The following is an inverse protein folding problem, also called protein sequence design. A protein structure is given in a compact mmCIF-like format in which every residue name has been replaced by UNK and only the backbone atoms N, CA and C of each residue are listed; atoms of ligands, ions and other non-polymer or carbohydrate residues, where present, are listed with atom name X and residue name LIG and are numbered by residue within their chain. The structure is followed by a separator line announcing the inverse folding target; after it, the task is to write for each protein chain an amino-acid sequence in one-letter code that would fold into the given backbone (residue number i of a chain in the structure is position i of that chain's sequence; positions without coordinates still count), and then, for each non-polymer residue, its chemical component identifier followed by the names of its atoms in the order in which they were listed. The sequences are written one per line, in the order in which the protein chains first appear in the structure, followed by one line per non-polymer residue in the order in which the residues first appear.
data_IF_492625578009
#
_entry.id   IF_492625578009
#
_cell.length_a   1.000
_cell.length_b   1.000
_cell.length_c   1.000
_cell.angle_alpha   90.00
_cell.angle_beta   90.00
_cell.angle_gamma   90.00
#
_symmetry.space_group_name_H-M   'P 1'
#
loop_
_entity.id
_entity.type
_entity.pdbx_description
1 polymer ?
#
# COMPACT_ATOMS: atom_id res chain seq x y z
N UNK A 1 -28.47 -2.90 18.59
CA UNK A 1 -29.15 -1.67 17.90
C UNK A 1 -29.14 -2.32 16.74
N UNK A 2 -30.14 -3.11 16.87
CA UNK A 2 -31.32 -4.11 15.60
C UNK A 2 -31.58 -3.23 14.76
N UNK A 3 -31.22 -3.50 12.91
CA UNK A 3 -32.04 -3.38 12.28
C UNK A 3 -32.90 -1.66 11.47
N UNK A 4 -32.58 -0.90 10.54
CA UNK A 4 -33.24 0.01 10.03
C UNK A 4 -33.18 -0.38 8.41
N UNK A 5 -33.43 -1.07 7.72
CA UNK A 5 -33.46 -0.39 6.35
C UNK A 5 -34.94 -1.39 6.01
N UNK A 6 -36.12 -0.62 5.17
CA UNK A 6 -36.64 -0.61 4.07
C UNK A 6 -38.01 -1.96 4.60
N UNK A 7 -39.00 -1.86 3.78
CA UNK A 7 -39.57 -0.88 2.70
C UNK A 7 -40.51 -0.71 2.06
N UNK A 8 -40.80 0.01 0.79
CA UNK A 8 -41.81 0.88 0.19
C UNK A 8 -42.09 0.49 -0.79
N UNK A 9 -42.78 -0.72 -2.12
CA UNK A 9 -42.94 -0.75 -3.07
C UNK A 9 -44.25 -0.01 -3.36
N UNK A 10 -45.01 0.64 -4.45
CA UNK A 10 -46.05 0.09 -5.19
C UNK A 10 -47.16 1.34 -5.30
N UNK A 11 -48.25 1.72 -6.15
CA UNK A 11 -48.30 1.30 -7.63
C UNK A 11 -49.16 2.89 -8.18
N UNK A 12 -49.39 3.25 -9.03
CA UNK A 12 -50.49 2.96 -9.76
C UNK A 12 -50.48 3.44 -11.46
N UNK A 13 -51.46 2.34 -11.93
CA UNK A 13 -51.71 2.33 -13.37
C UNK A 13 -52.81 3.01 -13.92
N UNK A 14 -52.79 3.86 -15.39
CA UNK A 14 -53.55 3.02 -16.55
C UNK A 14 -53.91 4.26 -17.14
N UNK A 15 -53.81 3.91 -18.33
CA UNK A 15 -54.79 4.39 -19.81
C UNK A 15 -53.76 4.18 -20.76
N UNK A 16 -54.28 2.91 -21.78
CA UNK A 16 -55.23 2.82 -22.83
C UNK A 16 -55.02 4.08 -23.72
N UNK A 17 -55.43 3.58 -25.40
CA UNK A 17 -55.33 2.20 -26.12
C UNK A 17 -55.25 2.63 -27.30
N UNK A 18 -54.42 1.38 -28.80
CA UNK A 18 -54.60 1.32 -29.85
C UNK A 18 -54.81 2.38 -30.99
N UNK A 19 -54.35 2.46 -32.15
CA UNK A 19 -54.63 1.12 -32.63
C UNK A 19 -53.56 1.40 -34.55
N UNK A 20 -53.34 0.99 -35.07
CA UNK A 20 -52.88 0.68 -36.49
C UNK A 20 -51.93 1.09 -38.01
N UNK A 21 -51.14 0.96 -37.91
CA UNK A 21 -50.93 0.58 -39.46
C UNK A 21 -49.18 0.20 -39.95
N UNK A 22 -49.75 -0.67 -40.89
CA UNK A 22 -48.91 -1.15 -41.99
C UNK A 22 -47.49 -1.09 -42.52
N UNK A 23 -46.60 -1.48 -42.85
CA UNK A 23 -45.56 -2.11 -43.92
C UNK A 23 -44.71 -1.02 -44.51
N UNK A 24 -42.96 -0.97 -44.55
CA UNK A 24 -42.43 -1.01 -45.41
C UNK A 24 -41.36 -2.26 -45.30
N UNK A 25 -40.95 -2.61 -46.35
CA UNK A 25 -40.17 -3.68 -46.74
C UNK A 25 -38.85 -2.59 -47.17
N UNK A 26 -37.84 -2.95 -46.01
CA UNK A 26 -36.55 -2.78 -46.89
C UNK A 26 -35.18 -3.95 -46.80
N UNK A 27 -35.53 -4.85 -48.09
CA UNK A 27 -34.32 -5.41 -47.73
C UNK A 27 -32.85 -4.83 -47.85
N UNK A 28 -31.60 -5.03 -47.35
CA UNK A 28 -30.04 -4.28 -47.32
C UNK A 28 -29.11 -5.63 -47.31
N UNK A 29 -28.74 -5.98 -47.93
CA UNK A 29 -27.41 -6.86 -47.77
C UNK A 29 -26.36 -6.78 -46.30
N UNK A 30 -26.43 -8.22 -45.88
CA UNK A 30 -25.94 -8.64 -45.13
C UNK A 30 -24.17 -8.50 -45.91
N UNK A 31 -23.31 -7.63 -45.42
CA UNK A 31 -22.30 -7.91 -44.70
C UNK A 31 -20.99 -9.13 -44.27
N UNK A 32 -20.54 -9.93 -44.59
CA UNK A 32 -19.70 -10.96 -43.94
C UNK A 32 -19.37 -10.53 -43.24
N UNK A 33 -19.32 -10.51 -41.78
CA UNK A 33 -18.47 -9.77 -40.57
C UNK A 33 -17.16 -10.42 -40.82
N UNK A 34 -16.37 -9.45 -40.88
CA UNK A 34 -14.38 -9.61 -40.95
C UNK A 34 -14.06 -9.77 -39.99
N UNK A 35 -14.06 -11.13 -39.98
CA UNK A 35 -13.52 -11.76 -38.52
C UNK A 35 -12.00 -10.67 -38.02
N UNK A 36 -11.82 -10.65 -36.49
CA UNK A 36 -11.34 -9.94 -36.52
C UNK A 36 -9.76 -10.28 -36.41
N UNK A 37 -9.22 -9.41 -36.98
CA UNK A 37 -7.79 -9.75 -38.13
C UNK A 37 -6.80 -10.11 -36.69
N UNK A 38 -6.05 -11.28 -37.23
CA UNK A 38 -4.92 -11.40 -36.19
C UNK A 38 -3.98 -10.37 -36.29
N UNK A 39 -3.77 -10.41 -34.79
CA UNK A 39 -2.84 -8.94 -34.33
C UNK A 39 -0.93 -9.21 -34.98
N UNK A 40 -1.12 -7.98 -35.66
CA UNK A 40 0.21 -8.25 -36.35
C UNK A 40 1.76 -8.32 -35.84
N UNK A 41 2.40 -9.10 -36.69
CA UNK A 41 3.86 -9.65 -35.97
C UNK A 41 4.81 -8.91 -35.80
N UNK A 42 4.29 -7.22 -35.33
CA UNK A 42 5.39 -6.32 -35.37
C UNK A 42 5.65 -6.16 -33.78
N UNK A 43 5.65 -6.75 -33.10
CA UNK A 43 5.84 -6.64 -31.31
C UNK A 43 7.53 -7.02 -31.27
N UNK A 44 8.19 -6.78 -31.86
CA UNK A 44 9.84 -7.15 -31.86
C UNK A 44 10.23 -5.99 -30.83
N UNK A 45 9.93 -5.01 -30.74
CA UNK A 45 10.34 -3.81 -30.14
C UNK A 45 10.55 -3.63 -28.97
N UNK A 46 10.38 -5.18 -28.42
CA UNK A 46 10.37 -5.51 -26.82
C UNK A 46 10.75 -6.79 -26.71
N UNK A 47 10.82 -7.41 -27.45
CA UNK A 47 11.53 -9.06 -27.33
C UNK A 47 12.45 -9.18 -26.06
N UNK A 48 13.60 -8.20 -25.54
CA UNK A 48 14.47 -7.99 -24.70
C UNK A 48 14.05 -7.93 -23.28
N UNK A 49 12.83 -7.10 -23.18
CA UNK A 49 12.69 -6.21 -22.25
C UNK A 49 12.82 -6.81 -21.10
N UNK A 50 12.92 -6.29 -19.23
CA UNK A 50 13.57 -7.06 -18.72
C UNK A 50 11.66 -6.34 -17.73
N UNK A 51 11.08 -7.29 -16.73
CA UNK A 51 9.98 -6.12 -15.85
C UNK A 51 10.22 -6.85 -14.50
N UNK A 52 9.72 -5.82 -13.99
CA UNK A 52 10.00 -6.01 -12.24
C UNK A 52 8.92 -5.54 -11.84
N UNK A 53 8.11 -6.64 -10.95
CA UNK A 53 6.92 -6.40 -10.19
C UNK A 53 7.44 -6.32 -8.67
N UNK A 54 7.26 -5.03 -7.96
CA UNK A 54 7.34 -5.29 -6.35
C UNK A 54 6.15 -5.30 -5.86
N UNK A 55 6.05 -6.07 -4.92
CA UNK A 55 4.86 -6.89 -4.20
C UNK A 55 4.83 -6.21 -2.59
N UNK A 56 4.63 -5.51 -2.39
CA UNK A 56 4.57 -4.88 -0.55
C UNK A 56 3.42 -5.68 0.20
N UNK A 57 3.93 -6.67 0.79
CA UNK A 57 2.84 -7.73 1.75
C UNK A 57 3.03 -6.81 3.08
N UNK A 58 1.93 -5.43 3.77
CA UNK A 58 2.16 -4.95 4.71
C UNK A 58 2.00 -5.61 5.90
N UNK A 59 3.22 -5.45 6.88
CA UNK A 59 3.23 -6.41 8.55
C UNK A 59 3.58 -8.14 8.55
N UNK A 60 4.24 -7.99 7.04
CA UNK A 60 4.26 -9.96 7.28
C UNK A 60 5.46 -9.66 7.55
N UNK A 61 5.32 -11.00 8.50
CA UNK A 61 6.52 -10.86 9.32
C UNK A 61 7.25 -12.41 9.06
N UNK A 62 9.02 -11.54 8.94
CA UNK A 62 9.86 -12.85 8.32
C UNK A 62 9.78 -14.19 8.32
N UNK A 63 8.92 -14.96 9.61
CA UNK A 63 8.96 -16.20 9.73
C UNK A 63 6.99 -16.68 9.63
N UNK A 64 6.37 -15.63 8.84
CA UNK A 64 4.89 -16.08 8.88
C UNK A 64 4.18 -17.19 8.18
N UNK A 65 5.22 -17.19 6.69
CA UNK A 65 4.91 -18.28 6.04
C UNK A 65 5.22 -19.13 5.99
N UNK A 66 6.59 -19.59 7.03
CA UNK A 66 6.94 -20.72 7.75
C UNK A 66 5.90 -21.19 9.33
N UNK A 67 5.39 -20.39 9.46
CA UNK A 67 4.28 -20.67 10.72
C UNK A 67 3.17 -20.83 10.05
N UNK A 68 2.25 -20.48 9.01
CA UNK A 68 1.45 -21.03 8.20
C UNK A 68 1.90 -21.51 7.06
N UNK A 69 2.31 -23.06 6.72
CA UNK A 69 2.72 -23.28 5.50
C UNK A 69 1.89 -23.41 4.57
N UNK A 70 0.51 -23.85 4.63
CA UNK A 70 -0.57 -24.50 4.60
C UNK A 70 -1.41 -22.90 4.17
N UNK A 71 -1.50 -21.55 4.14
CA UNK A 71 -1.89 -20.32 4.34
C UNK A 71 -0.90 -19.67 3.05
N UNK A 72 0.46 -19.86 2.73
CA UNK A 72 1.08 -19.58 2.17
C UNK A 72 1.89 -20.52 1.00
N UNK A 73 0.88 -21.31 0.15
CA UNK A 73 1.61 -21.99 -0.82
C UNK A 73 2.25 -21.60 -2.06
N UNK A 74 1.81 -20.04 -2.63
CA UNK A 74 2.25 -19.71 -3.43
C UNK A 74 3.24 -18.70 -3.36
N UNK A 75 3.82 -17.99 -2.41
CA UNK A 75 5.22 -17.30 -1.70
C UNK A 75 5.86 -18.43 -1.47
N UNK A 76 5.41 -19.80 -0.64
CA UNK A 76 6.32 -20.78 -0.11
C UNK A 76 7.22 -21.34 -1.20
N UNK A 77 6.24 -21.28 -2.70
CA UNK A 77 6.45 -22.22 -4.11
C UNK A 77 7.42 -20.96 -4.73
N UNK A 78 7.10 -19.27 -4.41
CA UNK A 78 8.11 -18.48 -5.11
C UNK A 78 9.74 -18.65 -4.48
N UNK A 79 9.68 -18.64 -2.93
CA UNK A 79 10.50 -18.78 -1.99
C UNK A 79 11.79 -20.27 -2.54
N UNK A 80 10.90 -21.28 -2.78
CA UNK A 80 11.61 -22.25 -2.79
C UNK A 80 12.44 -22.45 -4.76
N UNK A 81 11.84 -21.79 -5.54
CA UNK A 81 12.02 -21.70 -6.60
C UNK A 81 13.13 -20.27 -7.02
N UNK A 82 13.20 -19.70 -5.79
CA UNK A 82 13.65 -18.27 -6.03
C UNK A 82 14.48 -18.16 -5.21
N UNK A 83 15.18 -16.74 -4.74
CA UNK A 83 16.00 -16.46 -3.29
C UNK A 83 15.24 -15.74 -2.71
N UNK A 84 15.78 -16.22 -1.71
CA UNK A 84 14.57 -15.82 0.38
C UNK A 84 15.72 -15.24 0.91
N UNK A 85 16.05 -14.29 2.00
CA UNK A 85 16.61 -13.78 2.76
C UNK A 85 15.78 -14.51 3.91
N UNK A 86 16.77 -15.02 5.04
CA UNK A 86 16.32 -14.71 6.44
C UNK A 86 15.34 -14.07 7.25
N UNK A 87 15.31 -12.72 6.85
CA UNK A 87 15.05 -11.10 7.52
C UNK A 87 15.34 -10.17 6.35
N UNK A 88 14.26 -9.13 6.57
CA UNK A 88 15.02 -7.73 5.76
C UNK A 88 14.67 -7.01 7.18
N UNK A 89 15.79 -6.46 7.40
CA UNK A 89 15.69 -5.11 8.60
C UNK A 89 14.82 -3.87 8.11
N UNK A 90 13.82 -3.56 8.97
CA UNK A 90 13.36 -2.48 8.67
C UNK A 90 14.43 -1.56 9.28
N UNK A 91 14.04 -0.12 8.55
CA UNK A 91 14.63 0.67 9.00
C UNK A 91 13.58 1.31 10.36
N UNK A 92 14.29 2.15 10.84
CA UNK A 92 13.40 3.02 12.03
C UNK A 92 12.67 4.41 12.15
N UNK A 93 11.79 4.50 12.55
CA UNK A 93 10.88 3.19 13.25
C UNK A 93 10.24 2.50 12.28
N UNK A 94 10.23 1.56 12.76
CA UNK A 94 9.08 0.22 11.61
C UNK A 94 7.64 0.28 11.56
N UNK A 95 7.45 1.45 10.95
CA UNK A 95 5.76 1.83 10.57
C UNK A 95 6.30 2.08 8.44
N UNK A 96 4.52 1.71 8.77
CA UNK A 96 4.34 1.40 7.36
C UNK A 96 4.69 2.99 6.27
N UNK A 97 4.59 4.18 6.52
CA UNK A 97 4.74 5.19 5.62
C UNK A 97 6.52 4.94 5.86
N UNK A 98 7.02 5.41 6.55
CA UNK A 98 8.56 5.28 6.47
C UNK A 98 9.01 3.87 5.96
N UNK A 99 8.78 2.72 6.03
CA UNK A 99 9.29 2.02 5.77
C UNK A 99 9.40 1.56 4.20
N UNK A 100 8.28 1.33 3.45
CA UNK A 100 7.93 1.57 1.96
C UNK A 100 8.66 2.62 1.63
N UNK A 101 8.40 3.89 2.38
CA UNK A 101 8.82 5.06 0.91
C UNK A 101 10.85 5.08 1.07
N UNK A 102 10.98 4.48 2.25
CA UNK A 102 12.65 3.88 2.65
C UNK A 102 12.50 2.70 1.59
N UNK A 103 12.25 1.83 1.15
CA UNK A 103 12.06 0.96 0.23
C UNK A 103 12.10 1.01 -0.93
N UNK A 104 11.01 2.30 -1.96
CA UNK A 104 11.30 3.02 -2.88
C UNK A 104 12.59 4.05 -3.35
N UNK A 105 13.02 4.70 -1.84
CA UNK A 105 14.22 5.43 -2.18
C UNK A 105 15.74 5.31 -2.25
N UNK A 106 15.98 3.62 -1.07
CA UNK A 106 17.19 3.71 -0.85
C UNK A 106 17.42 4.29 0.26
N UNK A 107 16.93 4.88 0.97
CA UNK A 107 17.22 6.03 1.80
C UNK A 107 16.63 5.87 3.30
N UNK A 108 17.28 6.59 4.25
CA UNK A 108 16.94 6.20 5.64
C UNK A 108 15.41 7.46 5.68
N UNK A 109 14.66 7.40 6.68
CA UNK A 109 13.57 7.83 7.66
C UNK A 109 14.22 9.66 7.40
N UNK A 110 15.50 9.91 7.94
CA UNK A 110 15.93 11.30 8.26
C UNK A 110 16.48 11.89 6.56
N UNK A 111 16.54 11.29 5.61
CA UNK A 111 16.81 11.72 4.41
C UNK A 111 15.37 11.78 3.57
N UNK A 112 14.82 10.85 3.93
CA UNK A 112 13.47 10.84 2.60
C UNK A 112 12.03 11.94 3.84
N UNK A 113 12.39 12.39 4.92
CA UNK A 113 11.59 13.28 5.33
C UNK A 113 10.35 12.92 6.23
N UNK A 114 9.98 11.67 5.60
CA UNK A 114 8.96 11.18 6.29
C UNK A 114 9.59 9.86 7.66
N UNK A 115 9.17 10.14 8.96
CA UNK A 115 9.73 9.80 10.20
C UNK A 115 8.45 9.09 10.94
N UNK A 116 7.25 9.15 10.36
CA UNK A 116 6.05 8.30 11.00
C UNK A 116 4.85 8.32 10.15
N UNK A 117 3.91 7.51 10.55
CA UNK A 117 2.66 7.42 9.64
C UNK A 117 2.15 8.33 9.85
N UNK A 118 2.30 9.85 11.10
CA UNK A 118 2.22 11.35 11.10
C UNK A 118 2.64 11.76 11.31
N UNK A 119 3.48 12.16 9.49
CA UNK A 119 4.60 12.88 9.28
C UNK A 119 4.27 14.18 9.38
N UNK A 120 4.45 15.07 10.40
CA UNK A 120 4.55 16.32 11.15
C UNK A 120 5.89 16.71 10.45
N UNK A 121 5.87 18.34 9.85
CA UNK A 121 6.41 19.55 9.06
C UNK A 121 6.67 20.24 10.39
N UNK A 122 7.98 20.87 11.19
CA UNK A 122 8.59 21.88 12.14
C UNK A 122 7.78 23.10 11.44
N UNK A 123 8.52 22.95 10.12
CA UNK A 123 8.52 24.01 9.11
C UNK A 123 7.26 24.74 8.75
N UNK A 124 6.35 23.32 8.76
CA UNK A 124 4.32 23.85 8.32
C UNK A 124 3.79 23.77 9.67
N UNK A 125 4.21 23.99 10.79
CA UNK A 125 3.63 23.31 12.11
C UNK A 125 2.10 22.57 12.03
N UNK A 126 2.81 21.41 10.88
CA UNK A 126 1.33 20.70 11.00
C UNK A 126 1.64 19.02 10.41
N UNK A 127 1.16 18.24 11.05
CA UNK A 127 0.72 16.76 10.01
C UNK A 127 0.65 16.64 8.67
N UNK A 128 0.90 15.87 7.97
CA UNK A 128 0.57 15.79 6.76
C UNK A 128 -0.49 15.39 6.73
N UNK A 129 -1.68 15.85 6.22
CA UNK A 129 -3.47 15.41 5.90
C UNK A 129 -3.54 14.44 5.13
N UNK A 130 -4.57 13.34 5.08
CA UNK A 130 -4.55 12.16 3.62
C UNK A 130 -5.12 13.06 2.09
N UNK A 131 -4.97 14.14 2.20
CA UNK A 131 -5.48 15.29 1.03
C UNK A 131 -4.23 15.52 0.86
N UNK A 132 -3.10 16.03 1.49
CA UNK A 132 -1.91 16.06 0.73
C UNK A 132 -1.37 15.42 0.33
N UNK A 133 -1.40 13.88 0.45
CA UNK A 133 -0.25 13.01 -0.03
C UNK A 133 0.56 13.34 -1.56
N UNK A 134 -0.19 14.24 -2.15
CA UNK A 134 -0.06 14.06 -3.97
C UNK A 134 0.74 15.61 -3.72
N UNK A 135 1.50 15.87 -2.89
CA UNK A 135 1.99 17.58 -2.80
C UNK A 135 3.33 16.99 -2.52
N UNK A 136 4.66 17.34 -3.48
CA UNK A 136 5.91 16.90 -3.13
C UNK A 136 6.64 16.97 -2.07
N UNK A 137 6.38 18.54 -1.50
CA UNK A 137 6.75 19.07 -0.60
C UNK A 137 6.68 17.91 0.86
N UNK A 138 6.30 17.19 0.97
CA UNK A 138 6.49 16.04 2.43
C UNK A 138 6.85 14.72 1.77
N UNK A 139 7.68 14.79 0.52
CA UNK A 139 8.26 13.91 0.14
C UNK A 139 9.49 13.68 -0.06
N UNK A 140 10.79 13.87 0.61
CA UNK A 140 12.10 13.85 -0.35
C UNK A 140 12.85 12.56 -0.87
N UNK A 141 13.87 12.64 -1.38
CA UNK A 141 14.42 11.75 -2.09
C UNK A 141 14.09 11.74 -3.46
N UNK A 142 14.17 10.42 -4.21
CA UNK A 142 13.62 10.26 -5.17
C UNK A 142 13.54 8.52 -5.45
N UNK A 143 12.23 8.20 -5.30
CA UNK A 143 11.93 6.50 -5.69
C UNK A 143 11.68 6.24 -6.97
N UNK A 144 12.20 4.74 -6.72
CA UNK A 144 12.54 4.22 -8.16
C UNK A 144 11.94 4.32 -9.16
N UNK A 145 10.01 4.50 -9.06
CA UNK A 145 9.56 5.02 -10.49
C UNK A 145 10.10 6.73 -11.04
N UNK A 146 10.17 7.36 -9.94
CA UNK A 146 10.97 8.60 -10.66
C UNK A 146 12.41 8.03 -11.32
N UNK A 147 13.24 7.51 -10.77
CA UNK A 147 14.51 7.25 -11.55
C UNK A 147 14.10 6.43 -12.94
N UNK A 148 13.39 5.64 -13.05
CA UNK A 148 12.83 5.29 -14.05
C UNK A 148 12.38 5.28 -15.34
N UNK A 149 11.48 6.71 -14.54
CA UNK A 149 10.90 7.65 -15.47
C UNK A 149 11.98 8.46 -16.40
N UNK A 150 12.94 8.97 -15.34
CA UNK A 150 13.39 9.93 -16.10
C UNK A 150 14.62 8.75 -17.05
N UNK A 151 14.57 8.22 -16.88
CA UNK A 151 15.79 6.77 -17.78
C UNK A 151 14.46 6.51 -18.97
N UNK A 152 13.50 6.97 -18.71
CA UNK A 152 12.55 6.38 -20.15
C UNK A 152 11.60 5.06 -20.08
N UNK A 153 12.08 4.85 -18.99
CA UNK A 153 10.90 3.57 -18.37
C UNK A 153 9.67 3.74 -17.78
N UNK A 154 8.40 2.92 -18.63
CA UNK A 154 7.44 3.44 -17.91
C UNK A 154 7.39 2.40 -17.13
N UNK A 155 6.55 3.27 -16.08
CA UNK A 155 6.32 2.44 -14.29
C UNK A 155 4.81 2.68 -14.36
N UNK A 156 4.77 1.45 -13.03
CA UNK A 156 3.10 1.59 -12.45
C UNK A 156 2.63 1.38 -11.48
N UNK A 157 2.42 2.21 -10.32
CA UNK A 157 2.12 2.02 -9.04
C UNK A 157 0.59 1.87 -8.53
N UNK A 158 0.44 0.54 -8.53
CA UNK A 158 -0.94 0.10 -7.69
C UNK A 158 -0.76 0.11 -6.48
N UNK A 159 -0.71 1.65 -5.70
CA UNK A 159 -0.73 1.53 -4.48
C UNK A 159 1.01 1.52 -3.92
N UNK A 160 2.02 2.76 -3.65
CA UNK A 160 3.04 2.78 -2.74
C UNK A 160 2.90 4.11 -2.49
N UNK A 161 3.75 4.40 -1.07
CA UNK A 161 3.59 5.42 -0.61
C UNK A 161 4.70 6.89 -1.43
N UNK A 162 4.36 7.49 -1.40
CA UNK A 162 4.59 8.75 -2.32
C UNK A 162 3.94 9.14 -3.94
N UNK A 163 3.03 7.44 -4.60
CA UNK A 163 3.17 7.62 -6.13
C UNK A 163 1.92 8.50 -5.97
N UNK A 164 1.44 9.09 -5.81
CA UNK A 164 0.34 9.68 -5.60
C UNK A 164 0.92 11.59 -6.14
N UNK A 165 2.49 11.97 -5.61
CA UNK A 165 2.70 12.98 -5.98
C UNK A 165 3.84 12.52 -7.29
N UNK A 166 4.24 13.86 -7.72
CA UNK A 166 5.16 14.80 -8.34
C UNK A 166 6.90 14.43 -7.26
N UNK A 167 7.43 13.43 -7.32
CA UNK A 167 9.11 13.61 -6.81
C UNK A 167 9.81 13.66 -7.65
N UNK A 168 10.71 14.31 -7.04
CA UNK A 168 11.94 14.79 -8.11
C UNK A 168 11.70 14.84 -9.68
N UNK A 169 10.64 15.34 -9.84
CA UNK A 169 10.01 15.95 -11.34
C UNK A 169 9.50 14.94 -11.87
N UNK A 170 9.46 13.75 -11.51
CA UNK A 170 8.89 12.77 -11.90
C UNK A 170 7.65 12.01 -11.18
N UNK A 171 6.37 11.81 -11.76
CA UNK A 171 5.40 10.50 -11.57
C UNK A 171 5.40 9.79 -12.18
N UNK A 172 4.93 8.38 -11.51
CA UNK A 172 4.75 6.76 -12.69
C UNK A 172 3.64 7.57 -14.24
N UNK A 173 4.11 6.51 -15.28
CA UNK A 173 3.06 6.87 -16.11
C UNK A 173 1.36 6.02 -15.48
N UNK A 174 1.51 5.13 -15.03
CA UNK A 174 0.21 4.67 -13.99
C UNK A 174 0.35 4.49 -13.11
N UNK A 175 -0.59 5.57 -12.22
CA UNK A 175 -0.91 5.10 -10.71
C UNK A 175 -1.85 5.28 -10.62
N UNK A 176 -2.22 4.74 -9.22
CA UNK A 176 -3.82 4.94 -8.54
C UNK A 176 -4.18 5.79 -7.20
N UNK A 177 -4.90 6.73 -6.92
CA UNK A 177 -4.82 7.47 -5.63
C UNK A 177 -5.57 6.18 -4.74
N UNK A 178 -4.63 6.13 -3.30
CA UNK A 178 -4.78 5.09 -2.43
C UNK A 178 -6.21 5.24 -1.86
N UNK A 179 -6.87 3.59 -1.80
CA UNK A 179 -8.23 3.39 -1.43
C UNK A 179 -7.96 2.20 -0.78
N UNK A 180 -7.82 2.59 0.22
CA UNK A 180 -7.67 1.02 1.63
C UNK A 180 -8.76 0.12 1.13
N UNK A 181 -10.46 0.41 1.13
CA UNK A 181 -11.57 -0.68 0.50
C UNK A 181 -11.11 -1.50 -0.48
N UNK A 182 -10.56 -0.80 -1.55
CA UNK A 182 -10.38 -1.45 -3.17
C UNK A 182 -10.03 -2.89 -3.06
N UNK A 183 -10.96 -3.91 -3.54
CA UNK A 183 -10.50 -4.95 -3.73
C UNK A 183 -9.46 -5.80 -3.89
N UNK A 184 -8.90 -6.99 -3.00
CA UNK A 184 -7.13 -6.90 -3.60
C UNK A 184 -7.16 -8.03 -5.51
N UNK A 185 -8.43 -8.58 -5.76
CA UNK A 185 -8.25 -8.98 -6.91
C UNK A 185 -8.11 -7.65 -7.70
N UNK A 186 -9.12 -6.73 -8.10
CA UNK A 186 -8.99 -5.79 -8.76
C UNK A 186 -7.38 -4.59 -8.81
N UNK A 187 -7.03 -4.52 -7.78
CA UNK A 187 -5.55 -4.11 -7.92
C UNK A 187 -4.84 -4.81 -9.03
N UNK A 188 -4.73 -6.41 -8.38
CA UNK A 188 -4.07 -6.93 -9.02
C UNK A 188 -4.56 -7.23 -10.83
N UNK A 189 -6.13 -7.11 -10.85
CA UNK A 189 -6.34 -7.28 -12.26
C UNK A 189 -5.58 -5.80 -13.06
N UNK A 190 -5.74 -4.62 -12.21
CA UNK A 190 -5.28 -3.58 -12.91
C UNK A 190 -3.34 -3.39 -13.34
N UNK A 191 -2.84 -4.09 -12.73
CA UNK A 191 -1.65 -4.53 -12.75
C UNK A 191 -1.71 -5.00 -14.02
N UNK A 192 -2.46 -6.12 -13.89
CA UNK A 192 -2.31 -7.10 -15.08
C UNK A 192 -2.46 -6.46 -16.36
N UNK A 193 -4.03 -5.49 -16.16
CA UNK A 193 -4.14 -4.98 -17.65
C UNK A 193 -3.14 -3.82 -18.08
N UNK A 194 -2.18 -3.32 -17.10
CA UNK A 194 -1.62 -2.63 -17.40
C UNK A 194 -0.08 -3.35 -18.11
N UNK A 195 0.34 -4.71 -18.06
CA UNK A 195 0.83 -5.57 -18.08
C UNK A 195 0.86 -6.51 -19.96
N UNK A 196 -1.00 -6.44 -19.84
CA UNK A 196 -1.48 -6.39 -20.91
C UNK A 196 -1.61 -5.62 -22.65
N UNK A 197 -1.06 -4.25 -21.85
CA UNK A 197 -0.94 -3.16 -23.21
C UNK A 197 0.17 -3.58 -24.17
N UNK A 198 0.32 -2.53 -25.15
CA UNK A 198 1.46 -2.88 -26.25
C UNK A 198 2.78 -2.60 -25.76
N UNK A 199 3.77 -3.28 -26.19
CA UNK A 199 5.01 -3.01 -25.64
C UNK A 199 5.72 -1.51 -25.31
N UNK A 200 5.25 -0.66 -26.17
CA UNK A 200 5.51 0.88 -26.56
C UNK A 200 4.74 1.66 -24.98
N UNK A 201 3.83 1.21 -24.52
CA UNK A 201 3.08 1.71 -23.49
C UNK A 201 3.48 0.68 -22.28
N UNK A 202 3.53 -0.83 -21.99
CA UNK A 202 3.99 -1.17 -21.00
C UNK A 202 4.63 -0.94 -19.50
N UNK A 203 4.13 -0.93 -19.06
CA UNK A 203 5.21 -0.56 -17.62
C UNK A 203 6.25 -1.32 -17.57
N UNK A 204 7.90 -1.37 -17.66
CA UNK A 204 8.86 -2.25 -17.51
C UNK A 204 9.01 -2.37 -15.70
N UNK A 205 8.60 -1.53 -14.78
CA UNK A 205 8.69 -1.46 -13.88
C UNK A 205 6.97 -1.38 -12.55
N UNK A 206 6.54 -2.02 -12.39
CA UNK A 206 5.04 -2.21 -11.67
C UNK A 206 5.11 -2.56 -10.02
N UNK A 207 4.42 -2.08 -9.02
CA UNK A 207 4.38 -1.77 -7.90
C UNK A 207 3.14 -2.22 -7.60
N UNK A 208 2.58 -3.14 -6.28
CA UNK A 208 1.75 -3.46 -5.61
C UNK A 208 1.69 -3.57 -4.04
N UNK A 209 0.84 -3.54 -3.89
CA UNK A 209 0.74 -3.29 -1.95
C UNK A 209 -0.72 -3.80 -1.14
N UNK A 210 -0.93 -4.39 -0.40
CA UNK A 210 -1.72 -5.13 0.11
C UNK A 210 -1.74 -5.33 1.42
N UNK A 211 -2.77 -4.63 2.45
CA UNK A 211 -2.71 -4.30 3.70
C UNK A 211 -3.36 -5.32 4.97
N UNK A 212 -3.31 -6.85 4.40
CA UNK A 212 -4.55 -7.60 5.30
C UNK A 212 -3.69 -7.85 6.48
N UNK A 213 -2.51 -8.32 6.13
CA UNK A 213 -1.95 -9.23 7.34
C UNK A 213 -1.69 -8.45 8.16
N UNK A 214 -1.37 -6.87 8.38
CA UNK A 214 -1.08 -6.15 9.36
C UNK A 214 -2.33 -5.78 10.07
N UNK A 215 -3.35 -5.70 9.11
CA UNK A 215 -4.97 -4.99 9.80
C UNK A 215 -4.72 -6.37 10.74
N UNK A 216 -5.26 -7.56 10.19
CA UNK A 216 -5.70 -9.12 10.88
C UNK A 216 -4.85 -8.93 12.04
N UNK A 217 -3.42 -8.96 12.12
CA UNK A 217 -2.50 -8.40 13.47
C UNK A 217 -2.51 -7.65 14.27
N UNK A 218 -3.07 -6.54 13.86
CA UNK A 218 -3.53 -5.69 14.94
C UNK A 218 -4.57 -6.21 15.52
N UNK A 219 -5.61 -6.47 15.16
CA UNK A 219 -6.82 -6.48 15.59
C UNK A 219 -6.84 -8.05 16.33
N UNK A 220 -6.17 -8.77 15.48
CA UNK A 220 -6.28 -9.99 16.80
C UNK A 220 -5.15 -10.73 17.13
N UNK A 221 -3.99 -10.42 16.97
CA UNK A 221 -2.71 -10.72 17.22
C UNK A 221 -1.64 -11.56 16.37
N UNK A 222 -0.47 -11.62 16.52
CA UNK A 222 0.47 -12.75 15.86
C UNK A 222 0.06 -13.84 16.35
N UNK A 223 -0.17 -15.15 15.08
CA UNK A 223 -0.55 -16.41 15.77
C UNK A 223 -1.88 -16.75 15.48
N UNK A 224 -2.96 -15.46 15.10
CA UNK A 224 -4.24 -15.79 14.91
C UNK A 224 -4.58 -16.41 14.02
N UNK A 225 -5.93 -16.84 14.11
CA UNK A 225 -6.57 -18.33 12.79
C UNK A 225 -6.75 -16.48 11.41
N UNK A 226 -7.16 -15.33 12.28
CA UNK A 226 -7.27 -14.41 10.97
C UNK A 226 -5.92 -13.72 10.60
N UNK A 227 -4.75 -13.38 10.95
CA UNK A 227 -3.29 -13.67 10.43
C UNK A 227 -3.12 -15.28 9.61
N UNK A 228 -3.64 -16.25 9.75
CA UNK A 228 -3.75 -17.03 8.86
C UNK A 228 -4.58 -17.37 7.60
N UNK A 229 -6.03 -17.01 8.15
CA UNK A 229 -6.17 -16.25 6.82
C UNK A 229 -6.03 -15.23 5.76
N UNK A 230 -5.60 -14.00 6.32
CA UNK A 230 -4.83 -12.82 5.17
C UNK A 230 -3.82 -13.14 5.12
N UNK A 231 -2.87 -14.16 5.45
CA UNK A 231 -1.96 -14.60 4.48
C UNK A 231 -2.48 -15.34 3.33
N UNK A 232 -3.43 -16.25 4.02
CA UNK A 232 -3.90 -16.77 2.59
C UNK A 232 -4.45 -15.89 1.42
N UNK A 233 -5.61 -15.00 1.90
CA UNK A 233 -6.14 -14.13 0.99
C UNK A 233 -4.62 -12.92 0.38
N UNK A 234 -3.61 -12.68 0.65
CA UNK A 234 -2.77 -11.92 0.32
C UNK A 234 -1.53 -13.39 -0.82
N UNK A 235 -1.81 -14.28 -0.66
CA UNK A 235 -1.31 -15.06 -1.25
C UNK A 235 -1.98 -15.20 -2.37
N UNK A 236 -3.41 -15.43 -2.44
CA UNK A 236 -3.77 -16.28 -3.41
C UNK A 236 -3.74 -15.15 -4.52
N UNK A 237 -3.71 -13.80 -4.24
CA UNK A 237 -3.42 -12.65 -4.98
C UNK A 237 -1.97 -12.33 -5.92
N UNK A 238 -1.04 -13.37 -5.05
CA UNK A 238 0.41 -13.16 -5.26
C UNK A 238 0.24 -14.45 -6.70
N UNK A 239 -0.62 -15.72 -6.42
CA UNK A 239 -0.20 -16.68 -7.43
C UNK A 239 -1.03 -16.18 -8.53
N UNK A 240 -2.62 -15.08 -8.00
CA UNK A 240 -2.89 -14.49 -9.39
C UNK A 240 -2.49 -13.98 -9.85
N UNK A 241 -1.27 -13.22 -9.73
CA UNK A 241 -0.46 -12.42 -10.26
C UNK A 241 0.40 -13.00 -11.19
N UNK A 242 1.12 -13.75 -10.10
CA UNK A 242 2.26 -14.76 -11.31
C UNK A 242 1.38 -15.57 -12.43
N UNK A 243 0.26 -15.99 -11.99
CA UNK A 243 -0.06 -16.60 -12.76
C UNK A 243 -0.72 -15.93 -14.09
N UNK A 244 -1.35 -14.83 -13.93
CA UNK A 244 -1.41 -14.10 -15.35
C UNK A 244 -0.48 -13.15 -15.81
N UNK A 245 0.63 -12.89 -15.23
CA UNK A 245 2.02 -12.79 -15.86
C UNK A 245 2.37 -13.71 -16.87
N UNK A 246 2.18 -15.16 -16.37
CA UNK A 246 2.60 -15.96 -17.52
C UNK A 246 1.82 -16.08 -18.50
N UNK A 247 0.55 -16.25 -18.32
CA UNK A 247 -0.74 -16.20 -19.35
C UNK A 247 -0.11 -15.26 -20.47
N UNK A 248 0.11 -13.77 -20.16
CA UNK A 248 0.97 -12.59 -21.01
C UNK A 248 2.16 -13.16 -21.67
N UNK A 249 2.67 -14.05 -21.51
CA UNK A 249 3.97 -14.77 -21.71
C UNK A 249 5.30 -14.31 -21.22
N UNK A 250 5.26 -13.43 -20.28
CA UNK A 250 5.78 -12.83 -19.77
C UNK A 250 6.55 -13.06 -18.61
N UNK A 251 6.51 -14.47 -18.36
CA UNK A 251 7.11 -15.52 -16.95
C UNK A 251 8.71 -14.92 -17.12
N UNK A 252 9.28 -15.50 -18.04
CA UNK A 252 10.36 -15.89 -18.35
C UNK A 252 11.43 -14.46 -17.96
N UNK A 253 10.62 -13.16 -18.22
CA UNK A 253 11.30 -11.76 -18.17
C UNK A 253 10.61 -10.60 -17.19
N UNK A 254 10.22 -11.38 -16.32
CA UNK A 254 9.96 -10.94 -15.46
C UNK A 254 10.37 -11.43 -13.55
N UNK A 255 10.72 -10.72 -12.87
CA UNK A 255 11.31 -10.55 -11.73
C UNK A 255 9.99 -9.98 -10.90
N UNK A 256 9.86 -11.24 -9.78
CA UNK A 256 8.63 -10.75 -8.98
C UNK A 256 10.07 -10.51 -7.88
N UNK A 257 9.78 -9.43 -6.84
CA UNK A 257 9.92 -8.92 -5.85
C UNK A 257 8.74 -9.03 -4.51
N UNK A 258 9.26 -9.77 -3.37
CA UNK A 258 8.01 -9.66 -2.23
C UNK A 258 9.00 -9.22 -0.78
N UNK A 259 8.69 -8.17 -0.71
CA UNK A 259 8.91 -7.61 0.67
C UNK A 259 7.67 -7.07 1.40
N UNK A 260 8.23 -6.81 2.69
CA UNK A 260 7.00 -6.36 3.77
C UNK A 260 8.12 -5.17 4.27
N UNK A 261 7.80 -4.07 4.98
CA UNK A 261 7.75 -2.53 5.63
C UNK A 261 8.17 -3.14 6.60
N UNK A 262 7.84 -3.84 7.84
CA UNK A 262 7.69 -4.41 9.19
C UNK A 262 7.08 -6.15 8.81
N UNK A 263 7.12 -5.82 10.62
CA UNK A 263 6.94 -7.31 11.09
C UNK A 263 6.12 -6.81 12.26
N UNK A 264 5.55 -8.13 13.34
CA UNK A 264 4.53 -6.93 14.20
C UNK A 264 5.21 -8.23 15.73
N UNK A 265 4.49 -7.62 16.77
CA UNK A 265 5.08 -8.09 17.99
C UNK A 265 3.27 -7.77 18.76
N UNK A 266 3.26 -9.13 19.59
CA UNK A 266 1.43 -8.91 20.53
C UNK A 266 2.47 -7.86 21.56
N UNK A 267 1.28 -6.96 21.87
CA UNK A 267 1.25 -5.83 22.88
C UNK A 267 0.30 -6.53 24.02
N UNK A 268 0.84 -6.81 25.37
CA UNK A 268 0.01 -6.69 26.28
C UNK A 268 -0.80 -5.43 26.77
N UNK A 269 -2.26 -5.92 27.52
CA UNK A 269 -2.98 -4.67 27.86
C UNK A 269 -2.56 -3.78 28.47
N UNK A 270 -2.11 -4.45 29.68
CA UNK A 270 -1.20 -3.25 31.13
C UNK A 270 0.17 -3.14 30.68
N UNK A 271 0.78 -3.68 29.31
CA UNK A 271 2.21 -2.89 29.18
C UNK A 271 1.96 -1.39 28.48
N UNK A 272 1.17 -0.57 28.72
CA UNK A 272 1.03 1.21 28.48
C UNK A 272 1.83 1.69 29.25
N UNK A 273 2.44 2.84 28.80
CA UNK A 273 3.09 4.12 29.27
C UNK A 273 2.09 5.46 29.17
N UNK A 274 1.49 6.01 30.29
CA UNK A 274 0.86 7.13 29.74
C UNK A 274 1.84 8.61 29.97
N UNK A 275 1.69 8.91 29.22
CA UNK A 275 2.68 10.26 29.51
C UNK A 275 2.04 11.19 30.21
N UNK A 276 1.15 11.32 30.20
CA UNK A 276 0.49 12.15 31.39
C UNK A 276 0.88 11.73 33.18
N UNK A 277 1.55 10.46 33.13
CA UNK A 277 2.33 10.51 34.57
C UNK A 277 3.28 11.36 34.56
N UNK A 278 3.42 11.57 33.51
CA UNK A 278 5.18 12.21 33.69
C UNK A 278 5.25 13.46 33.42
N UNK A 279 4.55 14.30 32.15
CA UNK A 279 5.09 15.34 31.48
C UNK A 279 3.52 16.03 31.68
N UNK A 280 3.16 17.49 31.49
CA UNK A 280 1.54 18.10 31.09
C UNK A 280 1.78 17.99 29.46
N UNK A 281 0.39 17.83 28.87
CA UNK A 281 0.39 17.93 27.38
C UNK A 281 0.08 19.06 27.21
N UNK A 282 0.18 19.92 27.61
CA UNK A 282 0.05 21.31 27.40
C UNK A 282 1.45 22.07 26.72
N UNK A 283 2.77 21.01 27.25
CA UNK A 283 3.64 21.47 27.29
C UNK A 283 4.77 20.91 25.55
N UNK A 284 4.18 20.02 25.24
CA UNK A 284 4.31 19.27 24.13
C UNK A 284 2.96 19.12 22.94
N UNK A 285 3.79 18.95 21.56
CA UNK A 285 3.03 18.35 20.42
C UNK A 285 3.67 17.20 20.58
N UNK A 286 2.66 15.53 20.06
CA UNK A 286 3.14 14.34 19.69
C UNK A 286 1.71 14.20 18.29
N UNK A 287 2.66 14.64 17.00
CA UNK A 287 2.02 14.36 15.85
C UNK A 287 1.23 13.01 15.84
N UNK A 288 1.60 12.02 16.61
CA UNK A 288 0.73 10.81 16.73
C UNK A 288 -0.60 10.79 17.50
N UNK A 289 -1.26 12.03 17.83
CA UNK A 289 -1.89 12.02 18.83
C UNK A 289 -3.03 12.78 18.03
N UNK A 290 -2.46 13.58 16.86
CA UNK A 290 -3.81 14.28 15.65
C UNK A 290 -4.48 12.90 15.12
N UNK A 291 -3.57 11.73 14.72
CA UNK A 291 -4.53 10.61 14.22
C UNK A 291 -6.03 10.33 14.49
N UNK A 292 -6.21 9.64 13.07
CA UNK A 292 -7.87 9.32 13.43
C UNK A 292 -8.25 8.42 14.78
N UNK A 293 -7.57 8.09 15.63
CA UNK A 293 -7.78 7.29 16.35
C UNK A 293 -7.48 8.01 18.10
N UNK A 294 -6.56 9.13 17.30
CA UNK A 294 -6.50 10.26 18.66
C UNK A 294 -5.04 9.94 19.29
N UNK A 295 -4.64 9.94 20.67
CA UNK A 295 -3.62 9.18 22.09
C UNK A 295 -3.77 7.73 21.58
N UNK A 296 -3.49 7.16 20.56
CA UNK A 296 -3.29 5.97 20.12
C UNK A 296 -1.64 4.83 20.63
N UNK A 297 -2.00 3.75 20.87
CA UNK A 297 -1.04 3.09 21.69
C UNK A 297 0.19 2.78 20.44
N UNK A 298 1.20 3.40 20.91
CA UNK A 298 2.30 3.35 19.78
C UNK A 298 3.86 3.35 20.41
N UNK A 299 4.21 1.67 19.79
CA UNK A 299 5.86 1.72 20.39
C UNK A 299 6.39 2.60 20.46
N UNK A 300 6.64 3.75 19.69
CA UNK A 300 7.55 4.45 19.92
C UNK A 300 6.82 5.80 19.54
N UNK A 301 6.77 6.79 20.03
CA UNK A 301 6.73 8.27 19.52
C UNK A 301 7.58 9.40 19.59
N UNK A 302 7.20 10.44 18.93
CA UNK A 302 8.33 11.77 18.67
C UNK A 302 7.39 12.83 19.75
N UNK A 303 8.36 13.44 19.97
CA UNK A 303 7.70 14.52 21.44
C UNK A 303 8.23 15.35 21.22
N UNK A 304 7.07 16.94 20.62
CA UNK A 304 7.92 17.85 20.60
C UNK A 304 7.40 19.22 21.56
N UNK A 305 8.62 19.73 22.21
CA UNK A 305 8.77 20.70 23.22
C UNK A 305 7.65 21.84 22.24
N UNK A 306 6.84 22.67 22.75
CA UNK A 306 6.11 23.88 21.92
C UNK A 306 6.50 24.77 23.06
N UNK A 307 6.67 25.07 24.17
CA UNK A 307 7.07 26.07 25.78
C UNK A 307 8.50 26.10 25.70
N UNK A 308 9.43 25.75 25.14
CA UNK A 308 10.96 25.84 25.04
C UNK A 308 11.96 25.13 26.14
N UNK A 309 11.02 24.65 27.43
CA UNK A 309 11.54 23.69 28.58
C UNK A 309 11.91 22.17 27.73
N UNK A 310 12.65 22.00 26.56
CA UNK A 310 12.74 20.94 26.63
C UNK A 310 13.87 20.13 27.49
N UNK A 311 15.04 20.35 28.38
CA UNK A 311 15.57 19.98 29.42
C UNK A 311 14.57 19.67 30.22
N UNK A 312 13.82 19.96 30.95
CA UNK A 312 12.64 19.76 31.91
C UNK A 312 11.84 18.50 31.57
N UNK A 313 11.02 18.54 30.01
CA UNK A 313 10.58 18.06 29.40
C UNK A 313 11.00 16.03 29.57
N UNK A 314 12.51 16.39 28.98
CA UNK A 314 13.41 15.39 28.75
C UNK A 314 13.44 14.56 29.86
N UNK A 315 14.15 15.38 31.04
CA UNK A 315 14.63 15.53 32.54
C UNK A 315 13.30 14.21 33.19
N UNK A 316 12.40 14.56 33.22
CA UNK A 316 11.18 14.15 33.83
C UNK A 316 11.00 13.05 32.81
N UNK A 317 11.03 13.09 31.27
CA UNK A 317 10.77 11.19 31.24
C UNK A 317 11.95 10.70 31.04
N UNK A 318 13.28 11.25 31.58
CA UNK A 318 14.60 10.41 31.46
C UNK A 318 14.09 9.52 33.14
N UNK A 319 14.14 10.56 34.05
CA UNK A 319 13.73 9.84 35.27
C UNK A 319 12.71 8.71 35.55
N UNK A 320 11.69 9.28 34.70
CA UNK A 320 10.70 7.91 34.75
C UNK A 320 10.96 6.70 33.87
N UNK A 321 11.50 6.96 33.11
CA UNK A 321 12.58 6.00 31.64
C UNK A 321 13.30 4.96 32.89
N UNK A 322 14.24 5.35 33.84
CA UNK A 322 14.78 4.95 35.20
C UNK A 322 14.44 3.25 35.49
N UNK A 323 12.82 3.66 35.96
CA UNK A 323 12.12 2.58 36.27
C UNK A 323 10.85 2.06 35.68
N UNK A 324 10.58 2.61 34.64
CA UNK A 324 9.32 2.25 33.66
C UNK A 324 10.01 1.75 32.67
N UNK A 325 9.22 0.80 31.93
CA UNK A 325 9.16 -0.37 30.85
C UNK A 325 9.91 0.69 29.29
N UNK A 326 10.85 1.66 28.99
CA UNK A 326 10.80 2.89 28.31
C UNK A 326 12.01 3.54 27.91
N UNK A 327 12.34 3.72 26.61
CA UNK A 327 13.88 4.13 26.79
C UNK A 327 13.25 5.63 26.28
N UNK A 328 14.08 7.00 26.11
CA UNK A 328 14.14 8.37 25.94
C UNK A 328 15.19 8.75 25.25
N UNK A 329 15.13 9.29 24.09
CA UNK A 329 16.29 9.84 23.42
C UNK A 329 15.96 11.62 23.11
N UNK A 330 17.12 11.87 23.35
CA UNK A 330 17.12 13.26 22.57
C UNK A 330 17.76 13.26 21.15
N UNK A 331 16.79 13.89 21.04
CA UNK A 331 17.14 13.65 18.75
C UNK A 331 18.49 14.79 19.07
N UNK A 332 19.80 14.74 18.89
CA UNK A 332 20.77 15.78 18.30
C UNK A 332 20.72 16.23 17.60
#
# INVERSE_FOLDING_TARGET
MKNLFEPARRALLRGAAAVLAASLLAACAATPSRAPSAISANDDQGANDQYVILIGLDGLRADAIDRFPDAAPNLRAMAARGVRAEAMVPVMPSVTFVNFYSLATGLYADRTGVVSNYTYSRELARVMARTEHSQSVWWGGEPIWATAEKQGVKTGTMFWLGSEAEIAGARPTYWSPYEHLMPFGERTAQVLGWLAAPTAERPRLATIYFHAVDTAEHIYGVGSDQERAAIAEVDEQVGALVAGVAALGLADRTNFIVVSDHGMANAPADNIVYLDDYISLNDVFIPAFEGPDGAGRMPLVHVFVENGDLDGVYDALAAAAVKGPFSVYRRE
#
